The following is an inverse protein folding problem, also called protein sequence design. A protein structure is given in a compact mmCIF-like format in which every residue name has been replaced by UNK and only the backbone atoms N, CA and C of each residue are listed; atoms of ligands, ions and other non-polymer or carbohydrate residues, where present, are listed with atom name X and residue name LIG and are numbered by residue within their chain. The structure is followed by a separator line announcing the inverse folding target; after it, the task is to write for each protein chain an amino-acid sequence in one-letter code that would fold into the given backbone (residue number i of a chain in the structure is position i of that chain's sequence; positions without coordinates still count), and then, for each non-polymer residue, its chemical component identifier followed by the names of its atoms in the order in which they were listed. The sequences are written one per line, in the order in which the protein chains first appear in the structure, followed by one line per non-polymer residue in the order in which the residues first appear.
data_IF_751224150124
#
_entry.id   IF_751224150124
#
_cell.length_a   1.000
_cell.length_b   1.000
_cell.length_c   1.000
_cell.angle_alpha   90.00
_cell.angle_beta   90.00
_cell.angle_gamma   90.00
#
_symmetry.space_group_name_H-M   'P 1'
#
loop_
_entity.id
_entity.type
_entity.pdbx_description
1 polymer ?
#
# COMPACT_ATOMS: atom_id res chain seq x y z
N UNK A 1 -5.49 18.45 -9.91
CA UNK A 1 -4.89 17.01 -8.87
C UNK A 1 -5.74 16.76 -8.01
N UNK A 2 -7.13 15.62 -7.70
CA UNK A 2 -7.77 15.63 -6.31
C UNK A 2 -7.67 14.76 -5.58
N UNK A 3 -7.67 15.63 -4.32
CA UNK A 3 -7.23 14.50 -2.89
C UNK A 3 -8.15 14.20 -2.30
N UNK A 4 -8.43 13.09 -1.98
CA UNK A 4 -9.34 12.15 -1.41
C UNK A 4 -8.78 11.75 0.51
N UNK A 5 -9.07 11.95 1.55
CA UNK A 5 -8.68 11.33 2.41
C UNK A 5 -9.66 10.85 3.05
N UNK A 6 -9.17 9.19 3.06
CA UNK A 6 -9.97 8.19 3.69
C UNK A 6 -9.59 8.37 4.91
N UNK A 7 -10.46 8.49 6.25
CA UNK A 7 -10.11 8.08 7.56
C UNK A 7 -10.96 6.58 8.38
N UNK A 8 -11.99 6.09 7.30
CA UNK A 8 -12.55 4.63 7.69
C UNK A 8 -12.83 3.61 7.00
N UNK A 9 -13.11 3.93 5.42
CA UNK A 9 -13.79 3.70 4.49
C UNK A 9 -13.09 4.39 2.93
N UNK A 10 -12.60 3.01 2.42
CA UNK A 10 -12.42 2.98 0.71
C UNK A 10 -12.77 3.85 0.02
N UNK A 11 -11.85 5.12 -0.58
CA UNK A 11 -13.38 5.96 -1.51
C UNK A 11 -14.28 5.39 -2.68
N UNK A 12 -14.55 5.61 -3.24
CA UNK A 12 -15.05 5.16 -4.65
C UNK A 12 -13.98 4.97 -5.87
N UNK A 13 -13.24 4.02 -6.05
CA UNK A 13 -12.70 3.63 -6.93
C UNK A 13 -12.94 3.71 -8.35
N UNK A 14 -13.94 3.15 -8.61
CA UNK A 14 -14.49 3.36 -10.50
C UNK A 14 -15.32 4.90 -10.48
N UNK A 15 -15.34 4.90 -11.53
CA UNK A 15 -17.12 5.47 -12.75
C UNK A 15 -17.17 5.34 -13.57
N UNK A 16 -18.36 4.51 -13.58
CA UNK A 16 -18.53 3.26 -14.31
C UNK A 16 -17.74 2.49 -14.38
N UNK A 17 -17.01 2.46 -16.26
CA UNK A 17 -15.54 1.37 -16.80
C UNK A 17 -13.96 1.95 -16.10
N UNK A 18 -14.46 3.20 -15.34
CA UNK A 18 -13.21 4.14 -15.59
C UNK A 18 -12.59 4.19 -14.09
N UNK A 19 -11.30 4.07 -14.01
CA UNK A 19 -10.56 4.11 -12.49
C UNK A 19 -9.98 5.38 -12.46
N UNK A 20 -11.08 6.05 -11.47
CA UNK A 20 -10.61 6.88 -10.88
C UNK A 20 -9.06 7.75 -10.30
N UNK A 21 -8.62 6.80 -9.91
CA UNK A 21 -7.49 7.04 -9.08
C UNK A 21 -6.05 6.61 -10.16
N UNK A 22 -4.62 7.50 -10.89
CA UNK A 22 -3.74 6.39 -11.40
C UNK A 22 -2.72 5.91 -10.21
N UNK A 23 -2.53 6.58 -8.77
CA UNK A 23 -1.51 5.89 -7.99
C UNK A 23 -2.67 6.09 -6.81
N UNK A 24 -2.04 5.56 -5.92
CA UNK A 24 -2.50 4.83 -4.69
C UNK A 24 -1.30 5.34 -3.61
N UNK A 25 -1.58 6.48 -2.67
CA UNK A 25 0.17 6.73 -1.44
C UNK A 25 -0.82 6.64 -0.33
N UNK A 26 0.39 5.39 0.17
CA UNK A 26 0.01 5.19 2.33
C UNK A 26 1.26 5.55 2.46
N UNK A 27 0.59 6.62 3.43
CA UNK A 27 1.89 7.62 4.56
C UNK A 27 2.70 6.64 5.17
N UNK A 28 1.71 5.46 5.64
CA UNK A 28 2.59 4.30 5.93
C UNK A 28 1.83 3.20 5.57
N UNK A 29 3.12 2.44 4.52
CA UNK A 29 2.77 1.16 4.19
C UNK A 29 2.03 -0.36 5.17
N UNK A 30 2.02 -0.18 5.99
CA UNK A 30 1.75 -0.76 7.50
C UNK A 30 -0.19 -0.91 7.41
N UNK A 31 -0.43 0.73 6.64
CA UNK A 31 -2.18 0.39 6.53
C UNK A 31 -2.73 -0.59 5.30
N UNK A 32 -1.84 -0.51 4.58
CA UNK A 32 -2.34 -1.46 3.33
C UNK A 32 -1.93 -2.93 4.00
N UNK A 33 -0.54 -3.09 4.62
CA UNK A 33 -0.62 -4.20 4.84
C UNK A 33 -1.02 -5.22 5.74
N UNK A 34 -1.87 -4.30 7.29
CA UNK A 34 -2.47 -4.83 7.82
C UNK A 34 -4.25 -4.77 7.55
N UNK A 35 -4.65 -3.85 6.64
CA UNK A 35 -5.98 -4.11 6.06
C UNK A 35 -6.41 -5.34 6.04
N UNK A 36 -7.64 -5.39 6.18
CA UNK A 36 -8.79 -6.30 6.09
C UNK A 36 -8.74 -6.98 4.82
N UNK A 37 -8.81 -8.32 4.72
CA UNK A 37 -8.25 -8.88 3.65
C UNK A 37 -9.66 -8.54 2.48
N UNK A 38 -10.54 -7.98 2.73
CA UNK A 38 -11.52 -7.93 1.71
C UNK A 38 -11.34 -6.31 1.45
N UNK A 39 -11.35 -5.21 2.04
CA UNK A 39 -10.64 -4.13 1.48
C UNK A 39 -9.57 -4.56 0.62
N UNK A 40 -8.59 -4.56 1.16
CA UNK A 40 -7.21 -5.60 0.54
C UNK A 40 -7.30 -5.56 -0.89
N UNK A 41 -8.00 -7.03 -0.86
CA UNK A 41 -8.66 -8.00 -2.44
C UNK A 41 -9.34 -6.43 -3.42
N UNK A 42 -10.03 -5.47 -2.82
CA UNK A 42 -10.93 -4.61 -3.79
C UNK A 42 -9.65 -3.97 -4.52
N UNK A 43 -8.88 -3.43 -3.61
CA UNK A 43 -7.93 -2.56 -3.52
C UNK A 43 -6.56 -3.29 -5.00
N UNK A 44 -6.51 -4.73 -4.77
CA UNK A 44 -5.33 -5.46 -5.40
C UNK A 44 -5.77 -5.89 -6.63
N UNK A 45 -7.68 -6.03 -6.80
CA UNK A 45 -8.43 -5.78 -8.08
C UNK A 45 -8.47 -4.27 -8.66
N UNK A 46 -8.56 -3.51 -8.27
CA UNK A 46 -8.70 -2.31 -8.77
C UNK A 46 -7.16 -1.88 -9.07
N UNK A 47 -6.50 -2.13 -8.98
CA UNK A 47 -4.93 -1.98 -8.93
C UNK A 47 -4.79 -2.79 -10.29
N UNK A 48 -4.94 -3.69 -10.08
CA UNK A 48 -4.75 -4.95 -11.12
C UNK A 48 -5.36 -4.32 -12.76
N UNK A 49 -6.92 -4.53 -12.59
CA UNK A 49 -8.14 -4.24 -13.62
C UNK A 49 -7.46 -2.57 -14.09
N UNK A 50 -6.98 -1.31 -13.65
CA UNK A 50 -6.74 0.07 -13.86
C UNK A 50 -5.18 0.39 -14.21
N UNK A 51 -4.39 -0.37 -13.81
CA UNK A 51 -3.10 -0.11 -13.42
C UNK A 51 -2.46 1.14 -12.94
N UNK A 52 -3.20 0.91 -11.70
CA UNK A 52 -2.67 1.76 -10.51
C UNK A 52 -1.51 1.14 -9.96
N UNK A 53 -0.33 1.93 -9.88
CA UNK A 53 0.84 2.17 -8.68
C UNK A 53 0.06 2.23 -7.50
N UNK A 54 1.11 1.53 -6.47
CA UNK A 54 1.17 1.51 -5.13
C UNK A 54 2.14 2.25 -4.92
N UNK A 55 2.28 3.60 -4.00
CA UNK A 55 3.75 3.94 -3.34
C UNK A 55 3.15 4.18 -1.97
N UNK A 56 4.16 3.49 -1.00
CA UNK A 56 4.06 3.53 0.30
C UNK A 56 5.10 3.88 1.18
N UNK A 57 5.63 4.43 2.36
CA UNK A 57 6.10 4.92 2.87
C UNK A 57 6.40 3.38 4.44
N UNK A 58 7.25 3.26 4.28
CA UNK A 58 8.25 2.53 5.71
C UNK A 58 7.67 3.44 6.81
N UNK A 59 7.57 3.07 7.71
CA UNK A 59 7.37 4.52 9.20
C UNK A 59 8.69 4.34 9.47
N UNK A 60 9.77 5.08 10.41
CA UNK A 60 11.01 4.85 10.87
C UNK A 60 10.87 4.15 12.09
N UNK A 61 11.46 2.89 12.04
CA UNK A 61 11.82 1.86 13.48
C UNK A 61 12.76 1.77 13.87
N UNK A 62 13.18 1.63 15.06
CA UNK A 62 14.26 1.55 16.08
C UNK A 62 15.00 0.09 15.80
N UNK A 63 14.25 -0.92 15.51
CA UNK A 63 14.35 -2.37 15.23
C UNK A 63 15.36 -2.65 13.69
N UNK A 64 16.75 -2.95 14.28
CA UNK A 64 17.40 -3.62 12.67
C UNK A 64 16.52 -4.78 11.94
N UNK A 65 15.34 -4.88 11.63
CA UNK A 65 15.10 -5.77 10.76
C UNK A 65 16.22 -6.55 9.56
N UNK A 66 16.75 -7.46 9.65
CA UNK A 66 17.25 -8.31 8.60
C UNK A 66 16.95 -9.33 8.20
N UNK A 67 16.30 -9.49 6.90
CA UNK A 67 15.50 -10.30 5.96
C UNK A 67 14.33 -11.04 6.70
N UNK A 68 13.68 -9.62 7.21
CA UNK A 68 12.17 -10.12 8.22
C UNK A 68 11.37 -10.22 7.11
N UNK A 69 10.22 -11.39 7.04
CA UNK A 69 9.72 -11.31 5.86
C UNK A 69 8.51 -10.49 6.34
N UNK A 70 7.76 -10.03 5.29
CA UNK A 70 6.74 -9.10 5.18
C UNK A 70 5.18 -10.17 5.81
N UNK A 71 4.58 -9.92 6.29
CA UNK A 71 4.15 -11.05 6.76
C UNK A 71 2.83 -10.89 5.60
N UNK A 72 2.70 -11.92 4.75
CA UNK A 72 1.64 -12.41 3.71
C UNK A 72 2.13 -12.27 2.47
N UNK A 73 3.06 -11.36 2.46
CA UNK A 73 3.76 -11.77 1.05
C UNK A 73 4.94 -12.01 0.73
N UNK A 74 5.80 -12.12 -0.16
CA UNK A 74 7.07 -12.85 -0.84
C UNK A 74 7.89 -11.80 -0.70
N UNK A 75 8.21 -10.51 0.13
CA UNK A 75 8.66 -9.47 0.62
C UNK A 75 9.30 -9.71 1.34
N UNK A 76 11.16 -9.07 1.34
CA UNK A 76 11.58 -9.37 2.39
C UNK A 76 12.33 -7.85 2.97
N UNK A 77 12.44 -7.54 4.33
CA UNK A 77 12.93 -5.97 4.65
C UNK A 77 14.28 -6.31 5.45
N UNK A 78 14.98 -5.23 4.57
CA UNK A 78 16.21 -5.55 5.28
C UNK A 78 16.72 -3.68 6.27
N UNK A 79 16.39 -3.24 7.08
CA UNK A 79 16.78 -2.35 7.77
C UNK A 79 17.47 -1.54 7.97
N UNK A 80 18.41 -0.27 8.43
CA UNK A 80 19.92 -0.25 9.17
C UNK A 80 20.93 -0.77 8.58
N UNK A 81 20.67 -1.15 6.93
CA UNK A 81 22.02 -1.68 6.69
C UNK A 81 23.49 -0.18 6.13
N UNK A 82 24.67 -0.83 6.74
CA UNK A 82 25.32 0.53 6.39
C UNK A 82 25.22 0.25 4.79
N UNK A 83 25.58 1.78 4.10
CA UNK A 83 25.46 1.88 2.42
C UNK A 83 27.13 1.50 2.24
N UNK A 84 27.59 0.81 0.93
CA UNK A 84 28.68 0.13 0.96
C UNK A 84 29.54 1.81 -0.15
#
# INVERSE_FOLDING_TARGET
YKVEVTGKSLPVLTNLDKGRYGVLVFENINKYLQMDKWNRELLDKYCREYSVGIVGFSPPGEESLVGAQLKGFPLFIHTNLRLK
#
